data_IF_108555784759
#
_entry.id   IF_108555784759
#
_cell.length_a   1.000
_cell.length_b   1.000
_cell.length_c   1.000
_cell.angle_alpha   90.00
_cell.angle_beta   90.00
_cell.angle_gamma   90.00
#
_symmetry.space_group_name_H-M   'P 1'
#
loop_
_entity.id
_entity.type
_entity.pdbx_description
1 polymer ?
#
# COMPACT_ATOMS: atom_id res chain seq x y z
N UNK A 1 27.88 36.66 -1.56
CA UNK A 1 28.69 35.97 -1.29
C UNK A 1 27.64 34.96 0.01
N UNK A 2 27.76 33.64 -0.09
CA UNK A 2 26.95 32.93 -0.27
C UNK A 2 25.99 32.09 0.93
N UNK A 3 24.74 32.39 0.90
CA UNK A 3 23.86 31.88 2.04
C UNK A 3 24.05 30.26 2.70
N UNK A 4 24.56 29.88 3.75
CA UNK A 4 24.66 29.09 4.67
C UNK A 4 23.95 28.11 4.03
N UNK A 5 24.24 26.44 3.72
CA UNK A 5 23.42 25.17 3.82
C UNK A 5 23.25 24.83 5.29
N UNK A 6 22.22 24.34 5.80
CA UNK A 6 21.66 24.23 7.06
C UNK A 6 21.71 23.09 6.82
N UNK A 7 23.34 22.27 8.06
CA UNK A 7 23.12 20.89 8.16
C UNK A 7 21.91 19.97 8.21
N UNK A 8 22.22 18.51 7.74
CA UNK A 8 21.53 17.86 7.60
C UNK A 8 21.41 16.93 8.59
N UNK A 9 20.11 16.81 9.95
CA UNK A 9 20.32 16.18 10.71
C UNK A 9 20.04 14.35 10.35
N UNK A 10 21.03 13.75 10.50
CA UNK A 10 20.55 12.39 10.71
C UNK A 10 19.27 11.79 11.29
N UNK A 11 18.45 11.20 11.17
CA UNK A 11 17.72 10.53 12.19
C UNK A 11 18.46 9.74 13.08
N UNK A 12 18.18 9.45 14.28
CA UNK A 12 18.44 8.52 15.38
C UNK A 12 18.32 7.27 14.90
N UNK A 13 18.98 6.14 15.58
CA UNK A 13 19.43 4.89 15.41
C UNK A 13 17.70 3.79 15.12
N UNK A 14 16.76 4.36 15.62
CA UNK A 14 15.82 3.64 15.94
C UNK A 14 14.45 3.79 14.50
N UNK A 15 14.85 4.75 13.17
CA UNK A 15 14.28 5.02 12.71
C UNK A 15 14.54 4.48 11.41
N UNK A 16 15.41 3.68 11.23
CA UNK A 16 15.67 2.90 9.99
C UNK A 16 15.70 1.62 9.74
N UNK A 17 14.99 1.02 10.64
CA UNK A 17 14.23 -0.23 10.44
C UNK A 17 12.95 -0.75 9.51
N UNK A 18 13.03 -1.30 8.36
CA UNK A 18 12.03 -1.39 7.74
C UNK A 18 11.47 -3.15 7.95
N UNK A 19 10.40 -3.30 7.19
CA UNK A 19 9.98 -4.46 7.44
C UNK A 19 10.77 -5.72 7.59
N UNK A 20 10.22 -6.58 8.43
CA UNK A 20 11.14 -7.77 8.95
C UNK A 20 12.83 -7.07 9.50
N UNK A 21 12.65 -5.56 9.58
CA UNK A 21 14.47 -5.44 10.25
C UNK A 21 15.47 -5.71 9.15
N UNK A 22 15.20 -5.02 8.05
CA UNK A 22 15.96 -4.72 7.22
C UNK A 22 16.56 -3.03 7.25
N UNK A 23 17.96 -2.82 6.61
CA UNK A 23 18.18 -1.17 6.58
C UNK A 23 17.05 -0.65 5.72
N UNK A 24 16.74 0.51 6.07
CA UNK A 24 15.65 1.06 5.38
C UNK A 24 16.04 2.96 5.23
N UNK A 25 16.51 3.26 4.97
CA UNK A 25 16.89 4.55 4.62
C UNK A 25 15.29 5.35 4.07
N UNK A 26 15.44 6.45 4.64
CA UNK A 26 13.95 7.22 4.38
C UNK A 26 14.96 8.93 4.12
N UNK A 27 14.31 9.19 2.93
CA UNK A 27 14.49 10.64 2.18
C UNK A 27 13.76 12.23 2.96
N UNK A 28 12.74 11.33 3.52
CA UNK A 28 12.03 12.34 4.50
C UNK A 28 11.65 12.43 5.48
N UNK A 29 11.10 12.98 6.17
CA UNK A 29 10.69 13.04 7.85
C UNK A 29 9.13 12.42 7.18
N UNK A 30 8.51 12.31 8.90
CA UNK A 30 6.89 12.16 8.66
C UNK A 30 6.04 13.23 8.08
N UNK A 31 6.71 14.56 8.97
CA UNK A 31 6.18 15.96 8.28
C UNK A 31 6.03 16.30 6.94
N UNK A 32 7.20 15.55 5.83
CA UNK A 32 7.69 15.97 4.70
C UNK A 32 6.82 14.73 3.97
N UNK A 33 6.95 13.77 4.36
CA UNK A 33 6.54 12.79 3.52
C UNK A 33 4.72 12.95 3.33
N UNK A 34 4.20 13.61 4.58
CA UNK A 34 2.71 13.85 4.25
C UNK A 34 2.25 14.70 3.54
N UNK A 35 3.10 15.87 3.54
CA UNK A 35 2.88 17.17 2.74
C UNK A 35 3.57 16.77 1.41
N UNK A 36 4.40 15.76 1.15
CA UNK A 36 4.78 15.47 -0.25
C UNK A 36 3.36 14.73 -0.65
N UNK A 37 2.97 13.98 -0.24
CA UNK A 37 1.46 13.11 -0.16
C UNK A 37 -0.34 13.93 -0.98
N UNK A 38 0.04 15.25 -0.22
CA UNK A 38 -1.17 16.52 -0.42
C UNK A 38 -0.94 17.04 -1.65
N UNK A 39 0.22 17.18 -1.98
CA UNK A 39 1.13 17.80 -3.70
C UNK A 39 0.84 16.87 -4.05
N UNK A 40 0.80 15.34 -4.21
CA UNK A 40 0.85 14.52 -5.14
C UNK A 40 -0.77 14.40 -5.53
N UNK A 41 -1.23 14.76 -4.16
CA UNK A 41 -2.73 14.15 -4.58
C UNK A 41 -4.00 15.45 -5.44
N UNK A 42 -2.77 16.56 -5.15
CA UNK A 42 -3.14 18.07 -6.08
C UNK A 42 -3.02 17.60 -7.54
N UNK A 43 -1.99 17.10 -7.63
CA UNK A 43 -1.34 16.92 -9.13
C UNK A 43 -2.20 15.86 -10.06
N UNK A 44 -2.72 14.89 -8.63
CA UNK A 44 -3.82 13.41 -9.59
C UNK A 44 -4.90 14.31 -9.91
N UNK A 45 -5.42 15.16 -8.92
CA UNK A 45 -6.72 15.54 -9.35
C UNK A 45 -6.73 16.40 -10.26
N UNK A 46 -5.65 17.19 -10.77
CA UNK A 46 -5.47 18.10 -11.83
C UNK A 46 -5.91 17.17 -12.68
N UNK A 47 -4.70 16.41 -13.17
CA UNK A 47 -5.64 15.22 -14.46
C UNK A 47 -6.41 14.56 -14.57
N UNK A 48 -6.64 13.96 -13.52
CA UNK A 48 -8.05 12.82 -13.16
C UNK A 48 -9.50 13.51 -12.29
N UNK A 49 -9.38 14.72 -11.92
CA UNK A 49 -10.54 15.35 -11.47
C UNK A 49 -12.19 14.96 -11.33
N UNK A 50 -12.19 15.35 -13.31
CA UNK A 50 -13.29 15.21 -13.95
C UNK A 50 -13.68 14.24 -14.00
N UNK A 51 -13.06 12.91 -14.07
CA UNK A 51 -13.22 11.56 -14.12
C UNK A 51 -13.43 10.52 -13.01
N UNK A 52 -13.40 11.30 -11.53
CA UNK A 52 -13.72 11.16 -10.30
C UNK A 52 -15.09 10.61 -10.27
N UNK A 53 -15.77 9.61 -9.90
CA UNK A 53 -16.90 9.05 -9.66
C UNK A 53 -17.35 9.88 -8.16
N UNK A 54 -18.37 10.36 -8.16
CA UNK A 54 -19.10 10.70 -7.74
C UNK A 54 -19.04 10.06 -5.90
N UNK A 55 -18.98 10.19 -4.95
CA UNK A 55 -19.05 9.78 -3.17
C UNK A 55 -20.18 8.84 -3.22
N UNK A 56 -21.34 8.69 -3.82
CA UNK A 56 -22.26 7.73 -3.89
C UNK A 56 -22.67 6.84 -4.61
N UNK A 57 -21.87 7.21 -6.32
CA UNK A 57 -21.76 6.04 -6.78
C UNK A 57 -21.00 4.16 -6.45
N UNK A 58 -22.04 3.39 -7.19
CA UNK A 58 -21.77 1.95 -6.53
C UNK A 58 -20.74 1.98 -5.90
N UNK A 59 -19.56 2.06 -6.92
CA UNK A 59 -18.02 1.68 -7.38
C UNK A 59 -17.10 2.42 -6.22
N UNK A 60 -17.63 3.62 -5.76
CA UNK A 60 -16.89 4.59 -4.66
C UNK A 60 -17.22 3.91 -3.59
N UNK A 61 -18.76 3.86 -3.04
CA UNK A 61 -18.97 3.32 -2.20
C UNK A 61 -18.56 1.65 -1.95
N UNK A 62 -18.26 0.90 -2.15
CA UNK A 62 -18.13 -0.82 -2.56
C UNK A 62 -16.28 -0.35 -2.28
N UNK A 63 -15.83 1.00 -2.92
CA UNK A 63 -14.30 0.75 -2.63
C UNK A 63 -14.13 1.22 -1.34
N UNK A 64 -14.73 2.18 -0.89
CA UNK A 64 -14.80 2.98 0.60
C UNK A 64 -15.05 1.86 1.85
N UNK A 65 -16.06 1.34 1.31
CA UNK A 65 -16.50 0.30 2.46
C UNK A 65 -14.94 -0.58 2.53
N UNK A 66 -14.09 -1.29 1.48
CA UNK A 66 -13.31 -2.10 1.76
C UNK A 66 -12.09 -1.27 2.30
N UNK A 67 -11.67 -0.40 2.29
CA UNK A 67 -10.69 0.64 2.40
C UNK A 67 -10.77 0.92 3.94
N UNK A 68 -12.22 1.24 4.10
CA UNK A 68 -12.66 1.33 5.86
C UNK A 68 -12.45 0.47 6.63
N UNK A 69 -12.18 -0.84 6.18
CA UNK A 69 -11.95 -1.93 6.68
C UNK A 69 -10.88 -2.44 7.03
N UNK A 70 -9.81 -2.22 5.60
CA UNK A 70 -8.69 -2.49 5.79
C UNK A 70 -7.71 -1.28 6.52
N UNK A 71 -8.02 0.05 6.39
CA UNK A 71 -7.95 1.23 7.85
C UNK A 71 -7.68 0.66 9.06
N UNK A 72 -8.90 -0.25 9.34
CA UNK A 72 -9.20 -0.58 10.84
C UNK A 72 -8.26 -1.76 11.10
N UNK A 73 -8.29 -2.38 10.26
CA UNK A 73 -7.20 -3.44 10.32
C UNK A 73 -5.21 -3.09 10.46
N UNK A 74 -5.08 -1.88 9.72
CA UNK A 74 -3.84 -1.60 9.29
C UNK A 74 -3.43 -0.65 11.02
N UNK A 75 -4.13 -0.54 11.82
CA UNK A 75 -4.08 0.16 12.97
C UNK A 75 -4.41 -0.70 14.09
N UNK A 76 -4.30 -2.24 14.14
CA UNK A 76 -3.71 -3.14 14.52
C UNK A 76 -2.59 -3.37 15.37
N UNK A 77 -2.16 -3.01 16.86
CA UNK A 77 -0.96 -2.91 17.43
C UNK A 77 -0.47 -4.69 17.03
N UNK A 78 -1.34 -5.12 17.73
CA UNK A 78 -0.43 -6.94 17.28
C UNK A 78 0.18 -7.26 15.71
N UNK A 79 -0.68 -6.78 14.73
CA UNK A 79 -0.63 -6.77 13.01
C UNK A 79 0.98 -6.17 12.90
N UNK A 80 0.74 -4.56 13.47
CA UNK A 80 2.13 -4.05 12.93
C UNK A 80 3.42 -4.38 13.89
N UNK A 81 3.18 -5.26 14.83
CA UNK A 81 4.37 -5.96 15.45
C UNK A 81 4.65 -6.81 14.37
N UNK A 82 3.90 -7.96 14.42
CA UNK A 82 4.13 -9.23 13.58
C UNK A 82 4.71 -8.48 12.20
N UNK A 83 4.02 -7.72 11.65
CA UNK A 83 4.93 -6.96 10.32
C UNK A 83 6.12 -6.49 10.73
N UNK A 84 6.71 -5.67 12.06
CA UNK A 84 7.63 -5.03 12.09
C UNK A 84 7.78 -3.43 11.66
N UNK A 85 6.45 -3.39 10.88
CA UNK A 85 5.89 -2.02 11.14
C UNK A 85 5.93 -0.91 12.15
N UNK A 86 6.87 0.31 11.98
CA UNK A 86 6.78 1.16 13.37
C UNK A 86 6.13 2.67 12.63
N UNK A 87 5.23 2.69 12.23
CA UNK A 87 4.77 4.05 11.87
C UNK A 87 4.71 4.83 13.19
N UNK A 88 5.46 5.63 13.97
CA UNK A 88 5.35 6.25 14.98
C UNK A 88 5.12 8.00 14.35
N UNK A 89 4.74 8.75 14.87
CA UNK A 89 4.46 10.27 14.19
C UNK A 89 3.76 10.26 13.09
N UNK A 90 3.24 9.33 12.62
CA UNK A 90 2.50 9.69 11.28
C UNK A 90 1.22 9.34 11.52
N UNK A 91 -0.18 9.88 10.91
CA UNK A 91 -1.91 9.82 10.91
C UNK A 91 -1.91 10.36 9.45
N UNK A 92 -1.98 8.85 8.74
CA UNK A 92 -2.72 8.77 7.30
C UNK A 92 -4.16 9.37 7.57
N UNK A 93 -4.35 10.08 6.36
CA UNK A 93 -5.63 10.69 6.42
C UNK A 93 -6.42 9.88 5.04
N UNK A 94 -6.45 8.21 5.28
CA UNK A 94 -6.62 7.67 4.76
C UNK A 94 -8.76 7.97 3.89
N UNK A 95 -7.92 8.41 2.17
CA UNK A 95 -9.53 8.73 1.47
C UNK A 95 -9.01 7.74 0.17
N UNK A 96 -9.78 7.25 -0.43
CA UNK A 96 -10.43 6.58 -1.56
C UNK A 96 -11.25 7.43 -2.77
N UNK A 97 -10.59 7.51 -4.14
CA UNK A 97 -10.86 7.86 -4.69
C UNK A 97 -11.25 6.80 -6.33
N UNK A 98 -12.34 6.63 -6.93
CA UNK A 98 -12.38 5.57 -8.16
C UNK A 98 -12.59 6.92 -9.21
N UNK A 99 -11.38 6.81 -10.56
CA UNK A 99 -11.73 7.48 -11.50
C UNK A 99 -11.71 6.56 -12.07
N UNK A 100 -12.93 6.81 -13.10
CA UNK A 100 -13.53 6.40 -14.62
C UNK A 100 -12.79 6.75 -15.93
N UNK A 101 -12.03 5.21 -15.66
CA UNK A 101 -11.12 4.83 -16.42
C UNK A 101 -10.77 3.53 -16.78
N UNK A 102 -10.44 2.83 -17.96
CA UNK A 102 -9.95 1.50 -18.40
C UNK A 102 -8.68 0.71 -18.18
N UNK A 103 -7.85 2.08 -17.56
CA UNK A 103 -6.93 1.37 -17.28
C UNK A 103 -6.42 0.40 -15.93
N UNK A 104 -5.73 -0.59 -16.63
CA UNK A 104 -6.16 -1.51 -15.08
C UNK A 104 -5.24 -1.26 -13.85
N UNK A 105 -5.63 -0.23 -12.97
CA UNK A 105 -4.26 0.88 -11.96
C UNK A 105 -5.21 0.52 -10.55
N UNK A 106 -4.06 0.69 -9.61
CA UNK A 106 -4.48 1.45 -8.51
C UNK A 106 -2.86 1.99 -7.55
N UNK A 107 -3.26 2.83 -7.13
CA UNK A 107 -1.91 3.36 -6.34
C UNK A 107 -2.40 4.04 -5.25
N UNK A 108 -1.64 3.92 -4.21
CA UNK A 108 -1.62 5.06 -3.21
C UNK A 108 -0.69 5.61 -3.22
N UNK A 109 -0.55 7.41 -2.70
CA UNK A 109 0.29 8.30 -2.35
C UNK A 109 0.58 8.15 -1.10
N UNK A 110 1.62 8.85 -0.53
CA UNK A 110 1.96 9.22 1.12
C UNK A 110 0.70 9.85 1.20
N UNK A 111 0.84 9.88 2.31
CA UNK A 111 -0.83 10.67 3.52
C UNK A 111 -2.13 9.34 3.48
N UNK A 112 -1.41 8.63 2.49
CA UNK A 112 -2.83 7.38 2.45
C UNK A 112 -3.85 7.88 1.51
N UNK A 113 -3.69 8.51 0.30
CA UNK A 113 -4.56 8.72 -0.71
C UNK A 113 -4.06 7.96 -1.43
N UNK A 114 -5.95 6.85 -1.63
CA UNK A 114 -5.54 5.98 -2.47
C UNK A 114 -6.48 6.26 -3.63
N UNK A 115 -5.97 5.83 -5.08
CA UNK A 115 -7.25 5.87 -6.62
C UNK A 115 -6.92 4.89 -7.02
N UNK A 116 -8.22 4.48 -7.50
CA UNK A 116 -8.72 3.11 -8.36
C UNK A 116 -9.41 3.20 -9.05
N UNK A 117 -8.79 2.71 -10.40
CA UNK A 117 -9.32 2.85 -11.86
C UNK A 117 -10.56 2.01 -11.94
N UNK A 118 -11.45 2.07 -12.54
CA UNK A 118 -12.57 1.37 -12.61
C UNK A 118 -12.28 0.07 -13.60
N UNK A 119 -11.07 0.32 -14.41
CA UNK A 119 -10.52 -1.34 -15.43
C UNK A 119 -10.26 -2.20 -14.15
N UNK A 120 -9.32 -1.96 -13.08
CA UNK A 120 -9.07 -2.78 -12.10
C UNK A 120 -10.10 -3.45 -11.70
N UNK A 121 -11.33 -2.66 -11.50
CA UNK A 121 -12.54 -3.01 -10.60
C UNK A 121 -13.12 -4.19 -11.62
N UNK A 122 -13.27 -3.78 -12.88
CA UNK A 122 -13.55 -4.53 -13.78
C UNK A 122 -13.11 -6.09 -13.98
N UNK A 123 -11.49 -5.92 -14.04
CA UNK A 123 -10.96 -6.98 -14.11
C UNK A 123 -11.07 -8.19 -12.81
N UNK A 124 -11.21 -7.06 -11.96
CA UNK A 124 -11.06 -8.32 -10.50
C UNK A 124 -13.30 -8.57 -9.95
N UNK A 125 -13.93 -8.22 -10.89
CA UNK A 125 -15.54 -8.63 -11.12
C UNK A 125 -15.81 -8.17 -9.72
N UNK A 126 -17.09 -8.84 -9.25
CA UNK A 126 -17.53 -8.45 -8.09
C UNK A 126 -16.80 -9.37 -6.68
N UNK A 127 -15.68 -9.64 -7.10
CA UNK A 127 -14.97 -9.99 -5.86
C UNK A 127 -14.03 -9.37 -4.67
N UNK A 128 -14.72 -8.89 -3.80
CA UNK A 128 -14.30 -8.15 -2.89
C UNK A 128 -13.09 -8.58 -1.59
N UNK A 129 -12.94 -10.12 -1.94
CA UNK A 129 -11.28 -10.14 -1.09
C UNK A 129 -10.25 -10.11 -2.40
N UNK A 130 -10.61 -10.17 -3.78
CA UNK A 130 -9.67 -9.25 -4.63
C UNK A 130 -9.31 -8.27 -5.22
N UNK A 131 -10.41 -7.17 -4.67
CA UNK A 131 -10.26 -5.81 -4.66
C UNK A 131 -9.51 -5.73 -3.01
N UNK A 132 -9.88 -6.00 -2.41
CA UNK A 132 -9.34 -5.88 -1.10
C UNK A 132 -8.13 -6.41 -1.28
N UNK A 133 -7.14 -7.10 -1.72
CA UNK A 133 -5.78 -7.93 -2.14
C UNK A 133 -5.11 -6.91 -2.44
N UNK A 134 -5.25 -5.90 -3.62
CA UNK A 134 -5.10 -4.86 -4.47
C UNK A 134 -4.89 -3.72 -3.42
N UNK A 135 -6.45 -2.81 -2.80
CA UNK A 135 -5.59 -2.28 -2.00
C UNK A 135 -5.00 -2.43 -0.78
N UNK A 136 -4.87 -3.45 0.11
CA UNK A 136 -3.66 -3.98 0.84
C UNK A 136 -2.66 -4.05 0.43
N UNK A 137 -2.36 -4.11 -0.52
CA UNK A 137 -0.95 -4.17 -1.12
C UNK A 137 -0.34 -2.41 -0.85
N UNK A 138 -1.59 -1.89 -2.15
CA UNK A 138 -1.09 -0.30 -2.07
C UNK A 138 -1.40 0.18 -0.84
N UNK A 139 -1.68 -0.05 0.18
CA UNK A 139 -1.45 0.76 1.66
C UNK A 139 -0.15 0.11 2.24
N UNK A 140 -0.14 -1.05 1.43
CA UNK A 140 1.23 -1.29 2.48
C UNK A 140 2.58 -0.66 2.12
N UNK A 141 2.57 -0.69 0.77
CA UNK A 141 3.45 0.41 0.50
C UNK A 141 3.73 1.64 1.15
N UNK A 142 2.66 2.36 1.57
CA UNK A 142 2.00 3.97 2.15
C UNK A 142 2.54 3.10 3.73
N UNK A 143 2.29 2.11 4.38
CA UNK A 143 2.53 2.00 5.66
C UNK A 143 4.06 1.61 6.08
N UNK A 144 4.47 1.13 4.50
CA UNK A 144 6.46 0.62 4.34
C UNK A 144 6.99 1.69 4.16
N UNK A 145 6.67 3.08 4.08
CA UNK A 145 6.98 4.06 3.78
C UNK A 145 8.25 4.16 2.29
N UNK A 146 7.37 3.05 1.70
CA UNK A 146 8.24 2.56 0.21
C UNK A 146 8.81 3.93 -0.54
N UNK A 147 7.87 4.91 -0.66
CA UNK A 147 8.29 6.37 -1.52
C UNK A 147 9.24 6.95 -1.04
N UNK A 148 9.21 6.67 0.10
CA UNK A 148 10.31 8.25 0.74
C UNK A 148 12.09 7.26 1.06
N UNK A 149 11.50 6.11 0.85
CA UNK A 149 12.91 5.11 0.77
C UNK A 149 13.71 4.92 -0.86
N UNK A 150 12.59 5.14 -1.47
CA UNK A 150 12.89 5.30 -3.45
C UNK A 150 13.62 6.47 -3.19
N UNK A 151 12.86 7.65 -2.74
CA UNK A 151 13.65 9.16 -2.80
C UNK A 151 14.86 8.58 -2.63
N UNK A 152 15.24 8.26 -1.10
CA UNK A 152 16.59 7.90 -0.82
C UNK A 152 17.85 7.54 -1.52
N UNK A 153 17.19 6.41 -1.83
CA UNK A 153 18.02 5.90 -2.94
C UNK A 153 18.57 6.43 -4.48
N UNK A 154 17.45 6.75 -4.93
CA UNK A 154 17.76 7.44 -6.33
C UNK A 154 17.93 8.61 -6.30
N UNK A 155 18.26 9.67 -5.39
CA UNK A 155 18.84 11.01 -5.32
C UNK A 155 18.21 11.61 -6.47
N UNK A 156 16.64 11.29 -6.76
CA UNK A 156 16.09 11.90 -8.06
C UNK A 156 15.43 13.21 -7.06
N UNK A 157 15.17 14.20 -7.83
CA UNK A 157 14.51 15.31 -7.85
C UNK A 157 13.08 14.95 -8.54
N UNK A 158 11.87 14.70 -8.26
CA UNK A 158 10.85 13.77 -9.57
C UNK A 158 10.09 14.29 -8.53
N UNK A 159 8.38 13.91 -9.52
CA UNK A 159 7.39 13.67 -9.13
C UNK A 159 6.95 12.28 -8.59
N UNK A 160 7.12 12.09 -7.73
CA UNK A 160 6.05 10.64 -6.46
C UNK A 160 5.13 10.58 -7.42
N UNK A 161 4.49 10.83 -8.12
CA UNK A 161 3.21 10.52 -8.76
C UNK A 161 3.66 9.64 -10.27
N UNK A 162 4.42 10.06 -10.70
CA UNK A 162 4.97 9.80 -12.30
C UNK A 162 5.83 8.65 -12.28
N UNK A 163 6.34 8.27 -10.85
CA UNK A 163 7.43 7.38 -10.57
C UNK A 163 6.24 5.86 -9.66
N UNK A 164 5.84 5.46 -9.97
CA UNK A 164 5.12 4.69 -8.86
C UNK A 164 5.69 3.24 -8.69
N UNK A 165 6.72 2.78 -9.92
CA UNK A 165 7.69 1.24 -9.35
C UNK A 165 8.44 1.48 -8.31
N UNK A 166 8.47 0.13 -8.21
CA UNK A 166 8.75 -0.25 -6.63
C UNK A 166 9.90 -1.41 -7.01
N UNK A 167 10.89 -1.80 -6.20
CA UNK A 167 11.71 -3.19 -6.32
C UNK A 167 11.18 -4.06 -5.79
N UNK A 168 11.68 -5.38 -6.45
CA UNK A 168 11.47 -6.50 -6.21
C UNK A 168 10.93 -7.03 -4.36
N UNK A 169 11.71 -6.29 -3.70
CA UNK A 169 11.88 -6.68 -2.60
C UNK A 169 10.64 -5.91 -1.44
N UNK A 170 10.44 -4.53 -1.92
CA UNK A 170 9.50 -3.74 -1.57
C UNK A 170 8.11 -4.23 -1.91
N UNK A 171 8.28 -4.64 -3.39
CA UNK A 171 6.73 -5.68 -3.92
C UNK A 171 6.40 -6.50 -2.56
N UNK A 172 7.41 -7.44 -2.28
CA UNK A 172 7.54 -8.95 -1.66
C UNK A 172 6.76 -8.35 -0.18
N UNK A 173 7.74 -7.31 0.32
CA UNK A 173 7.10 -6.61 1.40
C UNK A 173 5.78 -6.13 1.27
N UNK A 174 5.27 -5.40 0.78
CA UNK A 174 4.04 -5.36 0.31
C UNK A 174 3.06 -5.84 -0.11
N UNK A 175 3.05 -7.57 -0.60
CA UNK A 175 2.41 -8.59 -0.32
C UNK A 175 2.46 -9.13 0.58
N UNK A 176 3.69 -9.75 1.62
CA UNK A 176 3.92 -9.52 3.09
C UNK A 176 3.04 -9.17 3.57
N UNK A 177 2.59 -7.94 4.23
CA UNK A 177 2.20 -6.98 4.77
C UNK A 177 0.67 -6.68 4.71
N UNK A 178 0.43 -6.87 3.21
CA UNK A 178 -1.02 -6.61 2.38
C UNK A 178 -1.86 -7.98 3.12
N UNK A 179 -1.18 -8.99 2.81
CA UNK A 179 -2.03 -10.29 2.92
C UNK A 179 -2.70 -10.77 4.28
N UNK A 180 -1.57 -9.62 5.49
CA UNK A 180 -1.99 -9.71 6.70
C UNK A 180 -3.19 -8.78 7.12
N UNK A 181 -2.57 -7.70 6.53
CA UNK A 181 -4.18 -6.46 6.89
C UNK A 181 -5.09 -6.98 6.15
N UNK A 182 -5.47 -7.67 5.08
CA UNK A 182 -6.33 -8.68 4.44
C UNK A 182 -7.39 -9.41 5.37
N UNK A 183 -6.20 -10.20 5.87
CA UNK A 183 -6.91 -10.90 6.59
C UNK A 183 -7.92 -10.71 8.29
N UNK A 184 -6.58 -9.90 8.47
CA UNK A 184 -7.53 -8.71 9.83
C UNK A 184 -8.43 -7.94 9.50
N UNK A 185 -8.49 -7.30 8.14
CA UNK A 185 -10.00 -6.80 7.66
C UNK A 185 -10.88 -7.48 7.73
N UNK A 186 -10.65 -9.33 7.50
CA UNK A 186 -11.47 -10.76 7.65
C UNK A 186 -12.15 -10.61 5.74
N UNK A 187 -11.20 -10.31 5.07
CA UNK A 187 -11.03 -11.09 4.01
C UNK A 187 -10.22 -12.35 3.88
N UNK A 188 -10.33 -13.06 2.47
CA UNK A 188 -9.94 -14.35 2.22
C UNK A 188 -8.28 -14.31 1.44
N UNK A 189 -7.33 -14.48 2.33
CA UNK A 189 -6.02 -14.23 1.81
C UNK A 189 -5.32 -15.21 0.46
N UNK A 190 -6.30 -16.14 0.64
CA UNK A 190 -6.43 -17.02 -0.46
C UNK A 190 -7.06 -16.52 -2.22
N UNK A 191 -7.41 -15.20 -2.17
CA UNK A 191 -7.99 -14.78 -3.11
C UNK A 191 -6.62 -13.68 -3.82
N UNK A 192 -5.40 -13.22 -2.56
CA UNK A 192 -4.57 -12.70 -3.26
C UNK A 192 -3.77 -13.51 -4.08
N UNK A 193 -3.56 -14.65 -3.67
CA UNK A 193 -2.91 -16.05 -4.44
C UNK A 193 -3.55 -16.00 -5.86
N UNK A 194 -5.17 -16.01 -5.60
CA UNK A 194 -6.00 -16.35 -7.44
C UNK A 194 -5.99 -14.96 -8.14
N UNK A 195 -5.78 -14.02 -7.42
CA UNK A 195 -5.98 -12.79 -8.27
C UNK A 195 -4.26 -12.03 -8.90
N UNK A 196 -3.19 -12.87 -8.31
CA UNK A 196 -1.72 -12.65 -9.16
C UNK A 196 -1.99 -13.99 -10.11
N UNK A 197 -2.17 -14.80 -10.22
CA UNK A 197 -2.05 -15.94 -11.11
C UNK A 197 -2.97 -15.43 -12.22
N UNK A 198 -3.84 -14.80 -12.20
CA UNK A 198 -4.49 -14.60 -13.28
C UNK A 198 -3.90 -13.21 -14.05
N UNK A 199 -3.37 -12.43 -13.21
CA UNK A 199 -2.48 -11.15 -13.50
C UNK A 199 -1.08 -11.80 -14.29
N UNK A 200 -0.66 -12.91 -13.96
CA UNK A 200 0.70 -13.52 -14.91
C UNK A 200 0.29 -14.39 -16.09
N UNK A 201 -1.22 -14.93 -16.12
CA UNK A 201 -1.45 -15.25 -17.17
C UNK A 201 -2.34 -14.44 -18.26
N UNK A 202 -2.67 -13.38 -18.14
CA UNK A 202 -3.14 -12.41 -18.53
C UNK A 202 -2.72 -12.06 -20.39
N UNK A 203 -3.24 -12.34 -21.30
CA UNK A 203 -1.65 -12.88 -22.94
C UNK A 203 -2.49 -11.01 -23.66
N UNK A 204 -2.59 -10.35 -23.22
CA UNK A 204 -2.60 -8.91 -23.70
C UNK A 204 -1.05 -8.22 -23.44
N UNK A 205 -0.30 -8.47 -22.93
CA UNK A 205 1.01 -7.80 -22.16
C UNK A 205 0.53 -7.15 -20.87
N UNK A 206 1.62 -7.35 -19.70
CA UNK A 206 1.27 -6.78 -18.29
C UNK A 206 0.19 -5.29 -18.30
N UNK A 207 -0.54 -5.64 -17.80
CA UNK A 207 -1.64 -4.73 -17.40
C UNK A 207 -1.02 -3.59 -16.88
N UNK A 208 -1.40 -2.24 -16.64
CA UNK A 208 -0.49 -1.20 -16.35
C UNK A 208 0.14 -1.17 -15.18
N UNK A 209 -0.88 -1.64 -14.18
CA UNK A 209 -0.47 -2.53 -12.73
C UNK A 209 0.76 -3.37 -12.54
N UNK A 210 0.64 -3.68 -13.44
CA UNK A 210 2.27 -5.35 -13.44
C UNK A 210 3.53 -4.39 -14.41
N UNK A 211 2.84 -2.98 -14.80
CA UNK A 211 4.51 -2.37 -15.19
C UNK A 211 4.99 -1.45 -13.88
N UNK A 212 4.21 -1.06 -13.03
CA UNK A 212 4.44 -0.21 -11.76
C UNK A 212 4.79 -1.49 -11.12
N UNK A 213 3.94 -2.58 -10.63
CA UNK A 213 4.43 -3.79 -9.48
C UNK A 213 4.64 -4.39 -10.24
N UNK A 214 6.14 -4.99 -10.81
CA UNK A 214 6.56 -6.01 -11.47
C UNK A 214 6.80 -7.13 -10.27
N UNK A 215 6.30 -8.01 -11.11
CA UNK A 215 5.43 -9.48 -10.58
C UNK A 215 7.42 -10.23 -9.90
N UNK A 216 7.50 -10.50 -9.01
CA UNK A 216 8.41 -11.96 -8.45
C UNK A 216 8.73 -13.12 -8.98
N UNK A 217 8.98 -13.70 -9.39
CA UNK A 217 8.98 -14.91 -10.24
C UNK A 217 8.58 -15.86 -8.50
N UNK A 218 9.00 -15.58 -7.33
CA UNK A 218 8.57 -15.87 -6.01
C UNK A 218 6.73 -15.74 -5.30
N UNK A 219 6.55 -14.62 -6.23
CA UNK A 219 4.97 -13.87 -5.81
C UNK A 219 4.34 -14.98 -5.14
N UNK A 220 3.73 -15.70 -6.52
CA UNK A 220 2.72 -16.55 -5.89
C UNK A 220 3.09 -17.83 -4.93
N UNK A 221 4.47 -18.35 -4.80
CA UNK A 221 4.97 -19.12 -3.43
C UNK A 221 5.09 -18.25 -2.72
N UNK A 222 5.30 -17.31 -2.18
CA UNK A 222 5.61 -16.06 -1.16
C UNK A 222 4.05 -16.22 -0.77
N UNK A 223 3.03 -15.46 -1.66
CA UNK A 223 1.78 -15.62 -0.59
C UNK A 223 0.70 -16.68 -0.25
N UNK A 224 0.98 -18.17 -1.05
CA UNK A 224 0.78 -18.83 -0.96
C UNK A 224 0.84 -19.55 0.77
N UNK A 225 2.45 -19.52 0.51
CA UNK A 225 3.02 -19.68 2.16
C UNK A 225 2.43 -18.65 3.67
N UNK A 226 2.31 -17.57 2.57
CA UNK A 226 1.84 -16.68 3.86
C UNK A 226 0.31 -16.31 4.52
N UNK A 227 -0.86 -16.80 3.12
CA UNK A 227 -1.98 -16.56 3.03
C UNK A 227 -2.56 -17.79 4.43
N UNK A 228 -2.00 -18.98 4.70
CA UNK A 228 -2.15 -19.92 5.90
C UNK A 228 -1.41 -19.21 7.37
N UNK A 229 -0.50 -18.36 7.56
CA UNK A 229 -0.27 -17.67 8.42
C UNK A 229 -1.22 -16.69 8.72
N UNK A 230 -1.30 -15.78 8.13
CA UNK A 230 -2.43 -14.74 7.92
C UNK A 230 -3.58 -15.55 8.76
N UNK A 231 -3.95 -15.98 8.33
CA UNK A 231 -5.51 -17.15 8.42
C UNK A 231 -5.30 -17.31 10.35
N UNK A 232 -4.57 -18.11 10.23
CA UNK A 232 -3.73 -18.62 11.65
C UNK A 232 -3.48 -17.29 12.87
N UNK A 233 -3.16 -16.19 12.33
CA UNK A 233 -2.62 -14.86 13.05
C UNK A 233 -4.02 -14.55 13.35
N UNK A 234 -4.89 -14.22 12.37
CA UNK A 234 -6.18 -13.39 12.52
C UNK A 234 -6.75 -14.63 13.87
N UNK A 235 -6.71 -15.59 13.54
CA UNK A 235 -7.69 -16.60 14.49
C UNK A 235 -7.36 -16.84 15.77
N UNK A 236 -5.88 -16.13 16.31
CA UNK A 236 -5.32 -16.20 17.35
C UNK A 236 -5.70 -14.89 17.90
N UNK A 237 -5.79 -13.95 17.04
CA UNK A 237 -6.43 -12.71 17.54
C UNK A 237 -7.87 -12.81 17.73
N UNK A 238 -8.59 -13.38 17.15
CA UNK A 238 -10.20 -13.51 17.55
C UNK A 238 -10.70 -14.18 18.44
N UNK A 239 -9.26 -14.97 19.17
CA UNK A 239 -9.48 -16.02 20.25
C UNK A 239 -9.01 -15.28 21.41
N UNK A 240 -8.52 -13.60 21.24
CA UNK A 240 -7.76 -13.13 22.11
C UNK A 240 -6.63 -13.33 22.54
N UNK A 241 -5.90 -14.56 21.86
CA UNK A 241 -4.48 -15.02 22.35
C UNK A 241 -3.55 -14.36 22.17
N UNK A 242 -3.66 -13.25 21.28
CA UNK A 242 -2.76 -11.96 20.58
C UNK A 242 -3.88 -10.80 21.11
N UNK A 243 -3.03 -10.26 22.31
CA UNK A 243 -3.90 -9.00 22.53
C UNK A 243 -3.00 -7.71 22.12
N UNK A 244 -3.70 -6.65 21.93
CA UNK A 244 -2.79 -5.15 21.51
C UNK A 244 -2.03 -4.97 23.49
N UNK A 245 -0.88 -4.60 23.07
CA UNK A 245 -0.89 -3.70 24.87
C UNK A 245 -1.55 -2.69 25.21
N UNK A 246 -1.89 -3.09 26.64
CA UNK A 246 -2.64 -2.05 27.50
C UNK A 246 -1.70 -0.64 27.13
N UNK A 247 -2.91 0.42 26.55
CA UNK A 247 -2.34 1.68 26.77
C UNK A 247 -2.01 2.34 27.75
#
# INVERSE_FOLDING_TARGET
>A
MAAGCGRIGVPGADQTAGPGGREQPLALNPKQELALGHQSYEEVMSEYGDRVLSADSPETTRVRRIVDRLKEAADIEPLQREIELRVRGYRFDWEANVIRDKQVNAFCLPAGKIFVFTGILSFLRNDDDAVAAVLAHEMAHAQAHHSSERLARERAGGNVFQKLSYSRMQESEADHIGVFIMAFAGYDPDRAVAFWKRMTQAHNGPPEFLSDHPSDEHRVQNLTAWAPKARAAKKAFDEGRITPPRR
#
